data_IF_952877079217
#
_entry.id   IF_952877079217
#
_cell.length_a   1.000
_cell.length_b   1.000
_cell.length_c   1.000
_cell.angle_alpha   90.00
_cell.angle_beta   90.00
_cell.angle_gamma   90.00
#
_symmetry.space_group_name_H-M   'P 1'
#
loop_
_entity.id
_entity.type
_entity.pdbx_description
1 polymer ?
#
# COMPACT_ATOMS: atom_id res chain seq x y z
N UNK A 1 11.99 -6.01 -10.37
CA UNK A 1 12.20 -5.32 -9.26
C UNK A 1 12.57 -6.21 -8.28
N UNK A 2 13.61 -5.27 -7.23
CA UNK A 2 14.32 -6.52 -6.51
C UNK A 2 13.91 -6.67 -4.61
N UNK A 3 13.16 -7.82 -4.48
CA UNK A 3 12.44 -7.40 -3.09
C UNK A 3 13.54 -6.79 -2.54
N UNK A 4 13.85 -5.35 -1.49
CA UNK A 4 14.20 -5.23 -0.50
C UNK A 4 14.27 -6.29 0.94
N UNK A 5 15.08 -6.45 1.49
CA UNK A 5 14.79 -7.83 2.48
C UNK A 5 14.24 -7.10 3.61
N UNK A 6 13.20 -7.80 4.11
CA UNK A 6 12.43 -7.24 5.42
C UNK A 6 11.15 -5.82 4.70
N UNK A 7 11.08 -5.32 3.98
CA UNK A 7 10.17 -5.26 3.14
C UNK A 7 8.74 -5.62 2.35
N UNK A 8 7.86 -5.54 3.19
CA UNK A 8 6.50 -5.92 2.39
C UNK A 8 5.89 -4.92 1.18
N UNK A 9 5.48 -5.71 0.47
CA UNK A 9 4.51 -5.18 -0.32
C UNK A 9 3.10 -5.74 -0.72
N UNK A 10 1.75 -4.31 -0.63
CA UNK A 10 0.50 -4.90 -0.37
C UNK A 10 -0.50 -4.40 -1.44
N UNK A 11 -0.88 -4.64 -2.35
CA UNK A 11 -2.20 -4.23 -3.35
C UNK A 11 -3.27 -3.68 -2.87
N UNK A 12 -3.87 -2.78 -3.54
CA UNK A 12 -5.02 -2.47 -2.63
C UNK A 12 -5.70 -1.81 -4.19
N UNK A 13 -7.22 -1.70 -4.52
CA UNK A 13 -7.74 -2.25 -5.49
C UNK A 13 -8.29 -0.35 -6.16
N UNK A 14 -8.04 0.36 -5.53
CA UNK A 14 -9.29 1.60 -6.05
C UNK A 14 -7.97 3.22 -5.48
N UNK A 15 -8.19 3.60 -6.91
CA UNK A 15 -8.02 5.50 -6.56
C UNK A 15 -9.42 5.79 -6.61
N UNK A 16 -9.63 6.70 -6.36
CA UNK A 16 -10.61 8.18 -6.26
C UNK A 16 -9.58 9.28 -7.15
N UNK A 17 -10.64 9.50 -7.89
CA UNK A 17 -10.14 10.64 -8.48
C UNK A 17 -10.96 12.11 -8.05
N UNK A 18 -10.02 13.12 -7.54
CA UNK A 18 -10.80 14.58 -7.48
C UNK A 18 -11.24 15.09 -8.89
N UNK A 19 -12.57 15.04 -8.91
CA UNK A 19 -13.09 15.95 -9.94
C UNK A 19 -12.69 17.44 -10.51
N UNK A 20 -11.95 17.50 -11.16
CA UNK A 20 -11.66 18.72 -11.98
C UNK A 20 -12.78 19.97 -11.59
N UNK A 21 -12.90 21.05 -11.10
CA UNK A 21 -13.14 22.20 -11.42
C UNK A 21 -13.32 22.75 -12.95
N UNK A 22 -14.37 22.91 -14.20
CA UNK A 22 -14.42 23.64 -15.25
C UNK A 22 -13.15 24.25 -15.65
N UNK A 23 -12.01 24.84 -15.84
CA UNK A 23 -10.68 25.38 -15.82
C UNK A 23 -10.08 25.47 -14.51
N UNK A 24 -9.99 24.35 -14.09
CA UNK A 24 -9.10 24.10 -13.09
C UNK A 24 -8.07 22.94 -13.51
N UNK A 25 -6.74 23.44 -13.20
CA UNK A 25 -5.97 22.18 -13.48
C UNK A 25 -5.10 21.36 -12.38
N UNK A 26 -6.35 20.66 -11.39
CA UNK A 26 -5.64 20.52 -10.37
C UNK A 26 -5.50 18.48 -10.62
N UNK A 27 -4.18 18.40 -10.71
CA UNK A 27 -4.12 17.08 -10.80
C UNK A 27 -4.00 16.44 -9.35
N UNK A 28 -5.11 16.15 -8.68
CA UNK A 28 -5.16 15.41 -7.53
C UNK A 28 -5.50 14.09 -7.32
N UNK A 29 -4.90 13.22 -6.39
CA UNK A 29 -5.84 11.56 -6.42
C UNK A 29 -6.21 11.41 -5.28
N UNK A 30 -6.90 10.86 -4.76
CA UNK A 30 -6.98 10.27 -3.65
C UNK A 30 -7.85 8.58 -3.45
N UNK A 31 -7.20 8.27 -2.10
CA UNK A 31 -7.57 7.13 -2.43
C UNK A 31 -7.35 6.30 -0.80
N UNK A 32 -7.88 5.32 -0.91
CA UNK A 32 -7.55 4.81 0.47
C UNK A 32 -6.16 3.71 0.59
N UNK A 33 -5.14 4.00 0.99
CA UNK A 33 -4.33 3.54 0.73
C UNK A 33 -3.66 1.85 1.48
N UNK A 34 -4.84 1.73 2.67
CA UNK A 34 -4.45 0.32 3.71
C UNK A 34 -6.00 0.36 4.52
N UNK A 35 -6.62 -0.57 4.30
CA UNK A 35 -7.81 -0.87 5.29
C UNK A 35 -8.09 -1.62 6.44
N UNK A 36 -8.11 -1.22 7.63
CA UNK A 36 -7.98 -1.89 9.23
C UNK A 36 -8.92 -3.22 9.16
N UNK A 37 -8.57 -3.84 10.41
CA UNK A 37 -9.65 -4.84 10.68
C UNK A 37 -10.40 -5.53 9.45
N UNK A 38 -9.88 -5.53 8.51
CA UNK A 38 -10.65 -6.17 6.91
C UNK A 38 -9.15 -7.31 6.45
N UNK A 39 -9.98 -8.96 7.13
CA UNK A 39 -9.48 -9.67 6.49
C UNK A 39 -8.81 -9.83 4.58
N UNK A 40 -7.76 -9.96 4.40
CA UNK A 40 -7.34 -9.92 3.20
C UNK A 40 -6.46 -11.49 2.48
N UNK A 41 -7.58 -12.01 1.98
CA UNK A 41 -6.58 -13.45 1.34
C UNK A 41 -5.06 -12.78 0.59
N UNK A 42 -4.43 -13.50 1.06
CA UNK A 42 -2.80 -13.33 0.47
C UNK A 42 -2.58 -13.86 -0.81
N UNK A 43 -3.05 -15.77 0.02
CA UNK A 43 -3.14 -16.52 -1.49
C UNK A 43 -4.06 -17.71 -1.08
N UNK A 44 -3.86 -18.87 -1.51
CA UNK A 44 -4.56 -19.71 -1.07
C UNK A 44 -3.90 -21.10 -1.97
N UNK A 45 -3.70 -21.79 -1.13
CA UNK A 45 -3.29 -23.32 -1.53
C UNK A 45 -3.86 -24.51 -0.64
N UNK A 46 -4.18 -25.68 -1.50
CA UNK A 46 -5.31 -26.47 -0.99
C UNK A 46 -6.50 -26.36 -0.69
N UNK A 47 -6.81 -25.58 -1.11
CA UNK A 47 -8.15 -24.87 -0.24
C UNK A 47 -8.47 -23.95 0.82
N UNK A 48 -7.26 -23.83 1.00
CA UNK A 48 -6.78 -23.26 2.55
C UNK A 48 -6.62 -21.69 2.00
N UNK A 49 -7.39 -20.88 2.52
CA UNK A 49 -6.90 -19.01 2.57
C UNK A 49 -6.15 -18.84 3.57
N UNK A 50 -5.33 -18.24 3.12
CA UNK A 50 -3.82 -17.53 3.92
C UNK A 50 -4.34 -16.11 3.87
N UNK A 51 -4.56 -15.28 5.01
CA UNK A 51 -5.48 -14.16 5.41
C UNK A 51 -4.60 -13.22 6.12
N UNK A 52 -5.04 -12.15 5.75
CA UNK A 52 -3.97 -10.92 6.85
C UNK A 52 -5.21 -9.98 6.72
N UNK A 53 -4.86 -9.31 8.51
CA UNK A 53 -5.22 -8.29 9.11
C UNK A 53 -4.25 -7.28 9.04
N UNK A 54 -4.40 -5.78 8.98
CA UNK A 54 -4.27 -5.07 9.70
C UNK A 54 -4.77 -4.40 10.57
N UNK A 55 -4.10 -4.09 12.07
CA UNK A 55 -4.89 -4.03 13.33
C UNK A 55 -5.05 -2.23 13.27
N UNK A 56 -6.41 -1.59 13.62
CA UNK A 56 -6.54 -0.19 13.51
C UNK A 56 -5.46 0.61 13.97
N UNK A 57 -4.65 0.52 14.97
CA UNK A 57 -3.90 0.59 15.70
C UNK A 57 -2.17 0.87 15.20
N UNK A 58 -2.03 -0.22 14.50
CA UNK A 58 -0.80 -0.94 13.36
C UNK A 58 -0.59 0.51 13.37
N UNK A 59 -0.30 1.50 13.02
CA UNK A 59 0.46 3.02 12.47
C UNK A 59 0.87 4.11 13.57
N UNK A 60 0.15 3.95 15.03
CA UNK A 60 0.40 4.54 16.11
C UNK A 60 1.63 4.56 16.38
N UNK A 61 2.95 3.65 16.34
CA UNK A 61 4.33 4.36 16.39
C UNK A 61 4.94 3.80 15.04
N UNK A 62 4.02 4.30 14.42
CA UNK A 62 4.84 3.94 13.05
C UNK A 62 5.46 5.02 12.16
N UNK A 63 7.13 4.71 11.55
CA UNK A 63 7.51 5.97 11.00
C UNK A 63 7.20 6.34 9.86
N UNK A 64 6.46 7.32 9.59
CA UNK A 64 6.17 7.87 8.28
C UNK A 64 6.37 9.76 8.17
N UNK A 65 7.52 9.62 8.35
CA UNK A 65 8.29 11.16 8.46
C UNK A 65 8.32 11.27 6.73
N UNK A 66 8.96 10.38 6.11
CA UNK A 66 8.67 11.18 4.37
C UNK A 66 8.36 9.71 4.08
N UNK A 67 7.40 9.32 3.78
CA UNK A 67 6.52 8.81 2.51
C UNK A 67 6.70 9.23 1.02
N UNK A 68 6.49 8.64 0.02
CA UNK A 68 6.78 8.64 -1.16
C UNK A 68 5.66 8.02 -1.76
N UNK A 69 4.82 8.87 -3.11
CA UNK A 69 4.16 8.17 -3.63
C UNK A 69 4.78 8.62 -5.39
N UNK A 70 5.14 6.89 -6.02
CA UNK A 70 5.63 6.87 -7.28
C UNK A 70 4.99 5.21 -7.69
N UNK A 71 5.37 5.08 -9.26
CA UNK A 71 4.64 4.18 -9.84
C UNK A 71 6.10 3.11 -10.03
N UNK A 72 5.01 2.44 -9.46
CA UNK A 72 5.58 0.73 -9.63
C UNK A 72 6.68 0.22 -8.69
N UNK A 73 6.00 0.73 -7.47
CA UNK A 73 7.39 0.96 -6.27
C UNK A 73 8.86 1.25 -6.56
N UNK A 74 8.74 2.28 -7.53
CA UNK A 74 10.68 2.60 -8.22
C UNK A 74 10.00 3.86 -9.49
N UNK A 75 10.75 4.27 -9.86
CA UNK A 75 10.91 5.33 -10.59
C UNK A 75 11.09 6.53 -10.17
N UNK A 76 10.19 7.75 -10.88
CA UNK A 76 10.19 9.03 -10.72
C UNK A 76 9.12 9.44 -9.03
N UNK A 77 9.46 9.74 -8.28
CA UNK A 77 8.71 10.47 -6.94
C UNK A 77 7.91 11.57 -7.63
N UNK A 78 6.71 11.40 -7.13
CA UNK A 78 5.66 11.93 -7.70
C UNK A 78 4.68 13.26 -7.11
N UNK A 79 4.66 12.91 -5.90
CA UNK A 79 4.52 13.30 -4.59
C UNK A 79 5.01 12.80 -3.43
N UNK A 80 5.41 13.43 -2.56
CA UNK A 80 6.14 13.03 -1.26
C UNK A 80 5.44 14.08 0.16
N UNK A 81 5.27 13.41 1.08
CA UNK A 81 5.28 14.21 2.72
C UNK A 81 6.09 15.20 3.11
N UNK A 82 7.26 14.83 3.09
CA UNK A 82 8.62 16.29 3.30
C UNK A 82 7.90 17.69 2.32
N UNK A 83 7.35 17.77 1.12
CA UNK A 83 7.25 18.62 0.36
C UNK A 83 5.81 19.22 0.20
N UNK A 84 5.18 18.19 0.70
CA UNK A 84 3.68 18.41 1.26
C UNK A 84 2.62 17.97 -0.10
N UNK A 85 3.47 17.66 -1.24
CA UNK A 85 2.66 17.25 -1.75
C UNK A 85 1.58 16.03 -2.20
N UNK A 86 2.37 14.72 -0.86
CA UNK A 86 1.59 14.11 0.09
C UNK A 86 0.85 14.24 0.71
N UNK A 87 -0.66 13.87 1.27
CA UNK A 87 -0.33 14.05 2.61
C UNK A 87 -1.37 12.32 3.17
N UNK A 88 -1.33 11.73 4.47
CA UNK A 88 -1.66 10.44 4.78
C UNK A 88 -2.00 11.03 6.16
N UNK A 89 -3.94 10.20 5.38
CA UNK A 89 -4.91 10.16 6.66
C UNK A 89 -5.51 9.33 7.34
N UNK A 90 -4.95 9.07 8.91
CA UNK A 90 -5.26 7.98 9.34
C UNK A 90 -6.81 7.98 10.00
N UNK A 91 -7.73 7.24 9.94
CA UNK A 91 -9.01 7.18 10.57
C UNK A 91 -9.51 6.00 10.58
N UNK A 92 -10.62 5.89 11.10
CA UNK A 92 -11.08 4.08 11.86
C UNK A 92 -11.39 3.41 11.07
N UNK A 93 -11.11 3.66 9.56
CA UNK A 93 -11.08 3.10 8.62
C UNK A 93 -9.73 2.53 7.95
N UNK A 94 -8.93 3.41 8.22
CA UNK A 94 -7.73 3.03 7.01
C UNK A 94 -6.59 4.20 7.04
N UNK A 95 -5.84 4.27 6.48
CA UNK A 95 -4.95 5.00 5.87
C UNK A 95 -5.33 5.78 4.50
N UNK A 96 -5.91 6.82 4.35
CA UNK A 96 -5.80 7.43 3.09
C UNK A 96 -5.13 8.55 2.89
N UNK A 97 -5.02 8.39 1.22
CA UNK A 97 -3.82 9.38 0.66
C UNK A 97 -4.69 10.57 -0.11
N UNK A 98 -4.44 11.79 0.02
CA UNK A 98 -3.89 12.90 -0.69
C UNK A 98 -3.45 13.30 -1.44
N UNK A 99 -2.81 13.48 -2.85
CA UNK A 99 -2.16 13.27 -3.52
C UNK A 99 -1.93 14.58 -4.56
N UNK A 100 -1.33 15.68 -4.74
CA UNK A 100 -0.61 16.77 -5.67
C UNK A 100 0.15 15.74 -6.69
N UNK A 101 -0.36 15.73 -7.73
CA UNK A 101 0.73 14.72 -8.97
C UNK A 101 1.07 16.10 -9.95
N UNK A 102 0.66 16.97 -9.87
CA UNK A 102 0.38 18.26 -10.83
C UNK A 102 2.09 18.94 -10.88
N UNK A 103 2.83 18.82 -9.66
CA UNK A 103 4.19 19.46 -9.39
C UNK A 103 5.69 18.88 -10.23
N UNK A 104 4.98 18.02 -11.21
CA UNK A 104 5.89 17.21 -12.08
C UNK A 104 5.68 17.19 -13.40
N UNK A 105 6.25 16.73 -14.46
CA UNK A 105 5.62 16.55 -15.79
C UNK A 105 5.28 14.89 -15.76
N UNK A 106 6.29 13.86 -14.81
CA UNK A 106 5.89 12.34 -14.59
C UNK A 106 4.60 12.52 -13.70
N UNK A 107 4.05 13.64 -12.50
CA UNK A 107 3.48 13.44 -12.03
C UNK A 107 1.82 13.70 -12.84
N UNK A 108 2.25 14.73 -13.79
CA UNK A 108 0.78 14.82 -14.54
C UNK A 108 0.48 14.02 -15.59
N UNK A 109 1.31 13.13 -16.12
CA UNK A 109 1.65 12.27 -17.44
C UNK A 109 0.76 10.74 -16.21
N UNK A 110 1.10 10.67 -14.75
CA UNK A 110 0.68 10.10 -14.39
C UNK A 110 -0.72 10.13 -13.80
N UNK A 111 -1.15 11.35 -13.81
CA UNK A 111 -2.43 11.38 -13.67
C UNK A 111 -3.80 11.19 -14.68
N UNK A 112 -2.91 11.82 -15.67
CA UNK A 112 -3.44 11.47 -16.88
C UNK A 112 -4.16 9.82 -17.56
N UNK A 113 -3.14 9.16 -17.03
CA UNK A 113 -2.98 7.29 -16.80
C UNK A 113 -4.08 6.83 -16.02
N UNK A 114 -4.23 7.67 -14.73
CA UNK A 114 -5.28 7.10 -13.48
C UNK A 114 -6.81 7.75 -14.19
N UNK A 115 -6.79 8.71 -15.04
CA UNK A 115 -7.64 9.32 -15.01
C UNK A 115 -8.75 8.74 -16.65
N UNK A 116 -7.77 8.36 -16.71
CA UNK A 116 -7.94 7.31 -17.79
C UNK A 116 -8.11 5.99 -17.97
N UNK A 117 -8.46 5.35 -17.16
CA UNK A 117 -8.54 3.99 -16.36
C UNK A 117 -6.92 2.85 -16.73
N UNK A 118 -5.96 3.15 -17.31
CA UNK A 118 -4.76 2.80 -17.38
C UNK A 118 -4.05 2.28 -16.48
N UNK A 119 -4.32 2.74 -15.05
CA UNK A 119 -3.88 2.73 -13.88
C UNK A 119 -4.92 3.09 -13.00
N UNK A 120 -5.13 1.52 -12.13
CA UNK A 120 -6.47 1.60 -11.43
C UNK A 120 -6.21 1.13 -10.15
N UNK A 121 -4.94 0.50 -9.67
CA UNK A 121 -4.17 -0.08 -8.25
C UNK A 121 -3.29 0.46 -7.89
N UNK A 122 -3.59 0.18 -6.61
CA UNK A 122 -2.39 1.02 -5.34
C UNK A 122 -1.95 -0.19 -5.07
N UNK A 123 -0.87 0.53 -4.39
CA UNK A 123 -0.13 -0.52 -3.29
C UNK A 123 0.84 0.06 -2.21
N UNK A 124 1.51 -0.14 -1.28
CA UNK A 124 2.51 0.14 -0.68
C UNK A 124 3.14 -0.51 -0.01
N UNK A 125 4.45 0.23 0.49
CA UNK A 125 5.31 -0.70 1.02
C UNK A 125 5.90 -0.78 2.72
N UNK A 126 6.25 -1.57 3.15
CA UNK A 126 6.02 -1.64 4.84
C UNK A 126 7.25 -2.31 5.45
N UNK A 127 7.44 -1.97 6.71
CA UNK A 127 8.10 -3.33 7.03
C UNK A 127 7.08 -3.64 8.95
N UNK A 128 7.34 -4.54 9.21
CA UNK A 128 6.31 -5.14 10.37
C UNK A 128 7.32 -5.22 11.35
N UNK A 129 7.34 -4.47 12.52
CA UNK A 129 7.14 -4.45 13.94
C UNK A 129 7.24 -5.76 14.86
N UNK A 130 6.14 -5.99 14.72
CA UNK A 130 5.01 -7.03 15.41
C UNK A 130 3.57 -7.36 14.91
N UNK A 131 3.60 -9.01 14.63
CA UNK A 131 2.56 -9.79 14.33
C UNK A 131 2.19 -10.73 15.17
N UNK A 132 0.78 -11.16 14.76
CA UNK A 132 0.42 -12.45 15.46
C UNK A 132 0.23 -13.55 14.45
N UNK A 133 0.09 -14.89 14.52
CA UNK A 133 -0.15 -15.42 13.10
C UNK A 133 -1.06 -16.86 14.20
N UNK A 134 -2.46 -16.85 13.71
CA UNK A 134 -3.19 -17.90 14.30
C UNK A 134 -3.41 -18.67 13.17
N UNK A 135 -2.64 -19.94 14.08
CA UNK A 135 -2.90 -21.72 12.98
C UNK A 135 -4.20 -21.89 12.45
N UNK A 136 -4.96 -21.85 13.25
CA UNK A 136 -6.12 -22.18 12.56
C UNK A 136 -7.08 -21.72 11.81
N UNK A 137 -7.12 -20.47 11.84
CA UNK A 137 -7.99 -19.67 11.15
C UNK A 137 -7.14 -18.96 9.70
N UNK A 138 -5.07 -19.55 9.90
CA UNK A 138 -4.41 -18.92 9.12
C UNK A 138 -4.36 -18.11 8.84
N UNK A 139 -4.50 -17.23 9.88
CA UNK A 139 -4.37 -15.73 9.79
C UNK A 139 -3.56 -14.54 10.38
N UNK A 140 -2.61 -13.62 9.93
CA UNK A 140 -1.49 -12.76 10.01
C UNK A 140 -2.23 -11.72 10.78
N UNK A 141 -2.03 -11.34 11.92
CA UNK A 141 -2.83 -9.83 12.21
C UNK A 141 -1.44 -8.96 12.40
N UNK A 142 -1.18 -8.03 11.79
CA UNK A 142 0.08 -7.04 11.89
C UNK A 142 -0.62 -6.05 12.84
N UNK A 143 -0.07 -5.84 13.96
CA UNK A 143 -0.55 -5.26 15.32
C UNK A 143 0.67 -3.83 15.26
N UNK A 144 2.04 -3.87 14.78
CA UNK A 144 2.43 -2.64 14.59
C UNK A 144 3.63 -2.75 13.19
N UNK A 145 3.40 -1.73 12.88
CA UNK A 145 4.03 -1.61 11.29
C UNK A 145 5.41 -0.80 11.86
N UNK A 146 6.52 -0.72 11.72
CA UNK A 146 7.58 -0.18 11.70
C UNK A 146 8.12 0.48 10.85
N UNK A 147 7.69 1.24 9.81
CA UNK A 147 8.05 2.25 8.43
C UNK A 147 6.59 1.55 7.63
N UNK A 148 6.60 2.66 7.16
CA UNK A 148 5.75 3.03 5.96
C UNK A 148 6.88 4.10 4.60
N UNK A 149 7.04 2.89 3.62
CA UNK A 149 7.76 3.68 2.84
C UNK A 149 7.14 4.45 1.37
N UNK A 150 6.61 4.02 1.03
CA UNK A 150 5.92 4.59 -0.12
C UNK A 150 4.49 3.97 -0.24
N UNK A 151 3.61 4.82 -1.14
CA UNK A 151 2.08 4.45 -1.90
C UNK A 151 2.79 4.40 -2.90
N UNK A 152 2.29 3.53 -4.19
CA UNK A 152 2.50 3.56 -5.48
C UNK A 152 1.29 3.39 -6.33
N UNK A 153 1.05 4.14 -7.50
CA UNK A 153 0.05 3.43 -8.66
C UNK A 153 1.09 2.54 -9.02
N UNK A 154 -0.02 1.90 -9.15
CA UNK A 154 0.62 0.04 -9.70
C UNK A 154 -0.38 -0.55 -11.34
N UNK A 155 0.52 -0.86 -12.31
CA UNK A 155 -0.14 -1.17 -13.88
C UNK A 155 -0.62 -2.82 -13.26
N UNK A 156 -0.29 -3.29 -12.38
CA UNK A 156 -0.10 -5.13 -11.97
C UNK A 156 0.07 -4.97 -10.77
N UNK A 157 -0.83 -5.41 -10.00
CA UNK A 157 -0.89 -5.87 -8.65
C UNK A 157 0.21 -7.04 -8.51
N UNK A 158 1.37 -6.56 -7.81
CA UNK A 158 2.37 -7.78 -7.37
C UNK A 158 1.89 -8.62 -6.89
N UNK A 159 0.52 -9.21 -6.78
CA UNK A 159 0.84 -10.80 -6.12
C UNK A 159 1.91 -11.58 -6.17
N UNK A 160 2.47 -12.02 -7.33
CA UNK A 160 3.38 -12.96 -7.00
C UNK A 160 4.43 -12.09 -5.84
N UNK A 161 5.48 -10.61 -6.04
CA UNK A 161 6.03 -10.65 -4.70
C UNK A 161 5.31 -10.15 -3.30
N UNK A 162 4.15 -10.17 -3.39
CA UNK A 162 3.28 -9.99 -2.14
C UNK A 162 3.25 -11.56 -2.09
N UNK A 163 2.42 -12.65 -2.33
CA UNK A 163 3.05 -13.89 -2.57
C UNK A 163 3.85 -14.72 -1.93
N UNK A 164 5.15 -14.31 -2.77
CA UNK A 164 6.52 -14.80 -2.43
C UNK A 164 6.76 -14.18 -0.82
N UNK A 165 6.54 -13.01 -0.41
CA UNK A 165 6.94 -12.22 0.60
C UNK A 165 6.46 -13.05 1.92
N UNK A 166 4.57 -13.26 1.66
CA UNK A 166 3.50 -13.96 2.39
C UNK A 166 3.51 -15.34 2.90
N UNK A 167 4.56 -16.67 1.61
CA UNK A 167 4.92 -17.72 1.88
C UNK A 167 5.89 -17.84 2.38
N UNK A 168 7.51 -16.74 2.43
CA UNK A 168 8.53 -16.98 3.09
C UNK A 168 7.87 -16.37 4.60
N UNK A 169 7.70 -15.58 5.31
CA UNK A 169 6.52 -15.66 6.42
C UNK A 169 5.76 -16.76 7.14
N UNK A 170 4.89 -17.50 6.32
CA UNK A 170 4.42 -18.81 7.15
C UNK A 170 5.11 -20.04 7.07
N UNK A 171 6.40 -20.12 5.92
CA UNK A 171 6.97 -21.43 6.06
C UNK A 171 7.89 -21.17 7.02
N UNK A 172 8.42 -19.97 7.60
CA UNK A 172 8.94 -19.67 8.97
C UNK A 172 8.45 -20.25 9.90
N UNK A 173 6.97 -20.03 9.89
CA UNK A 173 6.16 -19.94 10.89
C UNK A 173 5.86 -21.62 11.13
N UNK A 174 5.54 -22.17 10.02
CA UNK A 174 5.98 -23.85 10.18
C UNK A 174 7.23 -24.83 10.63
N UNK A 175 7.90 -23.98 10.59
CA UNK A 175 9.37 -24.27 11.33
C UNK A 175 9.65 -24.18 12.75
N UNK A 176 8.83 -23.28 13.24
CA UNK A 176 8.61 -23.47 14.45
C UNK A 176 7.68 -23.81 15.58
N UNK A 177 6.79 -24.63 15.04
CA UNK A 177 5.70 -25.98 15.84
C UNK A 177 6.03 -26.86 15.91
#
# INVERSE_FOLDING_TARGET
MAIKQGREYRALQDFSLVPRDEGSKEYRVRGTAIVFNSPTVLWECDGVEYKEIIDRHAFDECDMSDVIFNYNHGGKVVARLRNKTLALNIDERGVNIDADLGGTTAGRELYEEIDGGYVDKMSFSFTVREASYDSVTHTRTITKVKKLYDVSAVDIPAYKDTEISARSFFEIGRAHV
#
